data_IF_046481122484
#
_entry.id   IF_046481122484
#
_cell.length_a   1.000
_cell.length_b   1.000
_cell.length_c   1.000
_cell.angle_alpha   90.00
_cell.angle_beta   90.00
_cell.angle_gamma   90.00
#
_symmetry.space_group_name_H-M   'P 1'
#
loop_
_entity.id
_entity.type
_entity.pdbx_description
1 polymer ?
#
# COMPACT_ATOMS: atom_id res chain seq x y z
N UNK A 1 4.78 -1.28 11.47
CA UNK A 1 4.27 0.01 10.48
C UNK A 1 4.19 -0.87 8.89
N UNK A 2 3.20 0.04 8.23
CA UNK A 2 3.24 -0.01 6.82
C UNK A 2 3.29 1.14 6.22
N UNK A 3 3.37 0.57 4.53
CA UNK A 3 3.08 1.24 3.47
C UNK A 3 2.15 1.08 2.62
N UNK A 4 1.77 2.03 1.54
CA UNK A 4 1.40 2.04 0.40
C UNK A 4 1.45 2.81 -0.87
N UNK A 5 1.52 2.34 -2.06
CA UNK A 5 2.15 3.17 -3.03
C UNK A 5 1.17 3.96 -3.73
N UNK A 6 0.22 4.25 -3.33
CA UNK A 6 -0.84 4.84 -3.95
C UNK A 6 -1.19 4.34 -5.59
N UNK A 7 -1.58 4.86 -6.26
CA UNK A 7 -2.04 4.35 -7.62
C UNK A 7 -0.43 4.63 -8.26
N UNK A 8 0.13 3.55 -8.52
CA UNK A 8 0.94 3.83 -9.87
C UNK A 8 1.27 2.86 -10.93
N UNK A 9 1.64 3.81 -12.02
CA UNK A 9 1.95 2.62 -13.59
C UNK A 9 3.21 2.01 -13.03
N UNK A 10 3.04 0.67 -12.72
CA UNK A 10 3.55 -0.95 -12.58
C UNK A 10 2.77 -1.43 -13.37
N UNK A 11 3.69 -2.80 -13.37
CA UNK A 11 2.94 -3.76 -14.37
C UNK A 11 1.54 -4.40 -13.35
N UNK A 12 1.61 -4.14 -12.38
CA UNK A 12 -0.05 -5.13 -11.99
C UNK A 12 -1.09 -4.10 -12.31
N UNK A 13 -0.70 -3.07 -13.10
CA UNK A 13 -2.31 -2.34 -14.00
C UNK A 13 -2.63 -3.48 -15.19
N UNK A 14 -1.07 -3.87 -15.47
CA UNK A 14 -1.26 -4.61 -17.00
C UNK A 14 -1.67 -5.85 -16.67
N UNK A 15 -1.06 -6.40 -15.94
CA UNK A 15 -1.35 -8.13 -15.01
C UNK A 15 -2.61 -8.19 -14.55
N UNK A 16 -3.51 -7.05 -14.14
CA UNK A 16 -4.98 -6.97 -13.81
C UNK A 16 -5.95 -7.04 -14.79
N UNK A 17 -7.09 -7.71 -14.34
CA UNK A 17 -8.27 -8.00 -15.28
C UNK A 17 -9.34 -6.75 -15.88
N UNK A 18 -9.88 -7.04 -17.05
CA UNK A 18 -10.99 -6.23 -17.17
C UNK A 18 -10.57 -4.54 -17.40
N UNK A 19 -10.99 -3.40 -17.05
CA UNK A 19 -10.72 -2.34 -17.60
C UNK A 19 -9.28 -1.94 -17.46
N UNK A 20 -8.85 -2.60 -15.84
CA UNK A 20 -7.62 -2.07 -15.62
C UNK A 20 -6.45 -2.29 -16.61
N UNK A 21 -6.62 -3.68 -17.15
CA UNK A 21 -5.75 -3.46 -17.76
C UNK A 21 -5.70 -2.98 -19.40
N UNK A 22 -6.87 -2.34 -19.77
CA UNK A 22 -7.07 -1.54 -20.95
C UNK A 22 -7.06 0.02 -20.99
N UNK A 23 -6.78 0.00 -19.81
CA UNK A 23 -5.92 1.57 -18.99
C UNK A 23 -4.53 1.25 -19.04
N UNK A 24 -4.11 0.43 -18.75
CA UNK A 24 -3.16 0.30 -18.80
C UNK A 24 -1.95 0.17 -19.65
N UNK A 25 -3.07 -0.74 -20.94
CA UNK A 25 -1.92 -0.95 -22.04
C UNK A 25 -2.12 0.07 -22.85
N UNK A 26 -0.52 0.29 -23.69
CA UNK A 26 -0.52 1.66 -24.81
C UNK A 26 -1.44 1.74 -26.02
N UNK A 27 -2.01 2.55 -26.38
CA UNK A 27 -1.39 4.22 -26.13
C UNK A 27 -2.03 4.64 -24.76
N UNK A 28 -3.48 3.47 -24.44
CA UNK A 28 -4.49 4.54 -23.34
C UNK A 28 -3.56 4.83 -21.90
N UNK A 29 -2.15 4.08 -21.39
CA UNK A 29 -1.68 4.36 -20.38
C UNK A 29 -1.35 6.18 -19.96
N UNK A 30 -1.70 6.45 -21.35
CA UNK A 30 -0.76 7.94 -21.11
C UNK A 30 -2.36 8.84 -21.04
N UNK A 31 -2.95 8.53 -20.65
CA UNK A 31 -4.19 8.85 -20.49
C UNK A 31 -4.49 9.35 -18.78
N UNK A 32 -4.06 8.42 -17.62
CA UNK A 32 -3.82 8.12 -16.02
C UNK A 32 -2.76 8.44 -15.73
N UNK A 33 -1.64 8.44 -16.99
CA UNK A 33 0.24 9.22 -15.98
C UNK A 33 0.08 10.30 -15.34
N UNK A 34 -0.72 11.20 -15.67
CA UNK A 34 -0.39 12.73 -14.76
C UNK A 34 -1.03 12.54 -13.45
N UNK A 35 -2.13 11.82 -13.45
CA UNK A 35 -3.25 11.19 -11.97
C UNK A 35 -2.05 10.66 -11.15
N UNK A 36 -1.66 9.14 -11.54
CA UNK A 36 -0.51 8.48 -10.94
C UNK A 36 0.70 8.47 -10.57
N UNK A 37 1.18 8.63 -9.65
CA UNK A 37 2.71 7.84 -9.51
C UNK A 37 3.04 7.31 -10.70
N UNK A 38 4.90 7.33 -10.84
CA UNK A 38 5.96 6.49 -11.65
C UNK A 38 5.90 5.48 -10.63
N UNK A 39 6.55 3.71 -11.22
CA UNK A 39 6.73 3.10 -10.25
C UNK A 39 7.96 3.44 -9.32
N UNK A 40 9.01 4.41 -9.41
CA UNK A 40 9.66 5.20 -9.02
C UNK A 40 9.09 5.60 -7.59
N UNK A 41 8.57 6.66 -8.09
CA UNK A 41 7.57 7.69 -6.93
C UNK A 41 6.75 6.66 -6.21
N UNK A 42 5.91 5.79 -6.65
CA UNK A 42 5.33 4.58 -6.03
C UNK A 42 6.34 3.39 -4.99
N UNK A 43 7.55 3.85 -5.00
CA UNK A 43 8.80 3.18 -3.97
C UNK A 43 8.62 4.22 -2.81
N UNK A 44 8.43 5.67 -3.07
CA UNK A 44 9.02 6.18 -1.80
C UNK A 44 8.25 6.16 -0.25
N UNK A 45 6.69 5.47 -0.60
CA UNK A 45 6.23 5.56 0.47
C UNK A 45 7.35 3.94 1.78
N UNK A 46 7.39 3.33 0.66
CA UNK A 46 7.62 2.17 1.16
C UNK A 46 9.53 2.44 1.44
N UNK A 47 10.17 3.20 1.16
CA UNK A 47 11.29 3.83 1.18
C UNK A 47 11.66 4.51 2.69
N UNK A 48 10.76 5.23 2.46
CA UNK A 48 10.31 5.82 3.74
C UNK A 48 9.94 5.02 5.21
N UNK A 49 8.71 4.13 5.31
CA UNK A 49 8.77 3.23 6.03
C UNK A 49 9.86 2.37 6.59
N UNK A 50 11.08 1.93 5.70
CA UNK A 50 12.11 1.20 6.18
C UNK A 50 13.03 1.94 6.91
N UNK A 51 13.03 3.37 6.09
CA UNK A 51 14.58 3.85 6.63
C UNK A 51 13.78 5.06 6.99
N UNK A 52 13.37 5.71 7.29
CA UNK A 52 12.88 6.85 7.99
C UNK A 52 13.40 6.94 9.41
N UNK A 53 14.11 7.72 10.32
CA UNK A 53 14.74 7.81 11.82
C UNK A 53 13.51 8.01 12.81
N UNK A 54 12.10 8.41 11.97
CA UNK A 54 11.20 9.43 12.71
C UNK A 54 10.31 8.21 12.65
N UNK A 55 10.26 6.88 11.76
CA UNK A 55 9.25 5.94 11.32
C UNK A 55 8.67 5.13 12.78
N UNK A 56 7.37 4.92 13.17
CA UNK A 56 6.78 4.23 14.08
C UNK A 56 6.26 3.03 13.89
N UNK A 57 6.33 2.32 14.62
CA UNK A 57 5.41 1.36 14.83
C UNK A 57 4.03 1.66 14.38
N UNK A 58 2.93 0.48 14.07
CA UNK A 58 1.48 0.93 13.66
C UNK A 58 1.69 2.03 13.36
N UNK A 59 2.18 2.88 12.99
CA UNK A 59 1.64 4.27 11.49
C UNK A 59 1.88 3.42 10.23
N UNK A 60 1.25 4.15 9.08
CA UNK A 60 1.09 3.94 7.68
C UNK A 60 1.53 4.82 6.99
N UNK A 61 2.37 4.59 5.93
CA UNK A 61 2.92 5.60 5.20
C UNK A 61 1.97 5.64 3.70
N UNK A 62 2.10 6.64 2.93
CA UNK A 62 1.13 6.87 1.60
C UNK A 62 1.18 8.16 0.62
N UNK A 63 1.11 8.18 -0.22
CA UNK A 63 0.68 9.55 -0.71
C UNK A 63 0.01 10.49 -0.38
N UNK A 64 0.58 11.80 -0.11
CA UNK A 64 -0.37 12.65 0.15
C UNK A 64 -1.42 13.35 -0.22
N UNK A 65 -1.31 12.98 -1.91
CA UNK A 65 -2.68 13.49 -2.51
C UNK A 65 -3.87 12.97 -2.22
N UNK A 66 -4.82 13.37 -2.75
CA UNK A 66 -6.41 12.98 -3.05
C UNK A 66 -6.39 12.02 -3.13
N UNK A 67 -7.07 11.18 -1.63
CA UNK A 67 -7.05 9.94 -1.60
C UNK A 67 -6.18 8.82 -1.44
N UNK A 68 -4.89 9.53 -1.31
CA UNK A 68 -4.08 8.32 -1.40
C UNK A 68 -3.38 7.68 -2.43
N UNK A 69 -3.44 8.75 -3.55
CA UNK A 69 -3.45 8.08 -5.19
C UNK A 69 -2.51 8.61 -5.59
N UNK A 70 -1.64 9.98 -5.47
CA UNK A 70 -0.61 10.42 -6.10
C UNK A 70 -0.05 11.68 -5.23
N UNK A 71 1.71 11.50 -4.56
CA UNK A 71 2.05 12.41 -3.85
C UNK A 71 3.49 12.01 -3.42
N UNK A 72 3.87 13.38 -2.15
CA UNK A 72 4.92 12.59 -1.40
C UNK A 72 4.04 11.63 -0.26
N UNK A 73 5.98 10.81 -0.16
CA UNK A 73 5.39 9.89 0.88
C UNK A 73 5.40 10.87 2.43
N UNK A 74 4.40 10.73 3.07
CA UNK A 74 3.68 11.22 4.25
C UNK A 74 3.12 10.03 5.07
N UNK A 75 3.24 10.13 6.66
CA UNK A 75 2.77 9.44 7.27
C UNK A 75 0.91 9.81 7.16
N UNK A 76 -0.30 8.50 6.57
CA UNK A 76 -1.15 8.82 6.57
C UNK A 76 -2.38 7.97 7.73
N UNK A 77 -3.51 8.63 7.76
CA UNK A 77 -4.26 7.96 8.44
C UNK A 77 -4.71 6.61 8.49
N UNK A 78 -4.58 5.87 8.93
CA UNK A 78 -4.94 4.17 8.85
C UNK A 78 -6.12 3.85 8.82
N UNK A 79 -6.99 3.34 7.95
CA UNK A 79 -8.59 3.30 8.04
C UNK A 79 -9.07 2.71 9.22
N UNK A 80 -10.08 3.20 9.98
CA UNK A 80 -10.79 2.68 11.13
C UNK A 80 -11.03 1.42 11.09
N UNK A 81 -11.12 0.60 10.07
CA UNK A 81 -11.51 -0.71 10.22
C UNK A 81 -10.05 -1.67 10.40
N UNK A 82 -9.23 -1.06 9.84
CA UNK A 82 -7.53 -1.63 10.38
C UNK A 82 -7.11 -0.90 11.82
N UNK A 83 -8.16 -0.55 12.10
CA UNK A 83 -7.93 -0.09 13.85
C UNK A 83 -8.31 -1.31 15.15
N UNK A 84 -9.22 -1.90 14.48
CA UNK A 84 -10.06 -3.02 14.85
C UNK A 84 -8.80 -4.25 15.80
N UNK A 85 -8.93 -4.25 16.67
CA UNK A 85 -8.47 -5.21 17.60
C UNK A 85 -8.51 -5.98 17.75
N UNK A 86 -9.70 -6.83 18.23
CA UNK A 86 -10.76 -7.99 17.94
C UNK A 86 -10.70 -8.37 16.66
N UNK A 87 -10.63 -8.10 15.56
CA UNK A 87 -10.40 -8.44 14.10
C UNK A 87 -9.30 -8.52 13.98
N UNK A 88 -8.39 -8.05 14.33
CA UNK A 88 -6.63 -8.48 14.26
C UNK A 88 -6.11 -9.62 14.73
N UNK A 89 -6.37 -9.73 16.39
CA UNK A 89 -5.98 -10.68 16.87
C UNK A 89 -6.74 -12.02 16.45
N UNK A 90 -8.14 -11.78 15.98
CA UNK A 90 -8.65 -12.95 15.12
C UNK A 90 -8.07 -13.40 14.30
N UNK A 91 -7.52 -12.38 12.97
CA UNK A 91 -7.17 -12.97 11.53
C UNK A 91 -5.34 -13.13 12.43
N UNK A 92 -4.97 -12.83 13.24
CA UNK A 92 -3.84 -13.22 13.17
C UNK A 92 -3.12 -15.17 14.24
N UNK A 93 -4.86 -15.13 15.16
CA UNK A 93 -5.02 -16.62 15.31
C UNK A 93 -5.23 -17.46 14.08
N UNK A 94 -5.92 -16.89 13.14
CA UNK A 94 -6.65 -17.75 12.03
C UNK A 94 -5.16 -18.03 10.94
N UNK A 95 -4.36 -16.55 11.00
CA UNK A 95 -3.20 -17.59 9.89
C UNK A 95 -1.99 -18.39 10.69
N UNK A 96 -1.98 -18.10 12.22
CA UNK A 96 -1.30 -19.09 12.98
C UNK A 96 -1.77 -20.85 12.61
N UNK A 97 -2.48 -20.87 13.06
CA UNK A 97 -3.54 -22.21 13.04
C UNK A 97 -3.37 -22.58 11.67
N UNK A 98 -3.56 -21.73 10.21
CA UNK A 98 -3.28 -22.08 8.80
C UNK A 98 -1.94 -22.41 8.57
N UNK A 99 -1.11 -21.89 9.03
CA UNK A 99 0.18 -21.56 8.03
C UNK A 99 0.90 -22.72 9.35
N UNK A 100 0.60 -23.30 10.89
CA UNK A 100 1.42 -23.92 11.62
C UNK A 100 2.60 -23.20 12.07
N UNK A 101 2.61 -22.15 12.26
CA UNK A 101 3.54 -21.02 12.55
C UNK A 101 3.00 -20.82 13.81
N UNK A 102 3.98 -20.21 14.50
CA UNK A 102 3.80 -19.90 16.31
C UNK A 102 4.68 -18.68 16.18
N UNK A 103 4.24 -17.68 16.51
CA UNK A 103 5.38 -16.39 16.87
C UNK A 103 5.20 -16.34 18.36
N UNK A 104 6.42 -16.18 19.17
CA UNK A 104 6.51 -15.76 20.52
C UNK A 104 6.47 -14.28 20.50
N UNK A 105 4.99 -14.02 20.29
CA UNK A 105 5.07 -12.46 20.97
C UNK A 105 4.66 -12.07 22.53
N UNK A 106 5.50 -11.63 23.24
CA UNK A 106 4.90 -11.16 24.60
C UNK A 106 3.49 -10.74 24.36
#
# INVERSE_FOLDING_TARGET
>A
MAAHAGAAATEFGRDSGGLMRVLSAPPLRWVPAPLVNTAAEGALPTLRAAVDPEARGGHLYGPAGVHGVKGRPEQVEVFAAARDEVAGATLWERCEQLTGVRYPLP
#
